data_IF_224470852773
#
_entry.id   IF_224470852773
#
_cell.length_a   1.000
_cell.length_b   1.000
_cell.length_c   1.000
_cell.angle_alpha   90.00
_cell.angle_beta   90.00
_cell.angle_gamma   90.00
#
_symmetry.space_group_name_H-M   'P 1'
#
loop_
_entity.id
_entity.type
_entity.pdbx_description
1 polymer ?
#
# COMPACT_ATOMS: atom_id res chain seq x y z
N UNK A 1 -0.22 -11.29 17.16
CA UNK A 1 -0.37 -9.98 17.65
C UNK A 1 -0.03 -9.02 16.55
N UNK A 2 -0.99 -8.22 16.12
CA UNK A 2 -0.81 -6.98 15.27
C UNK A 2 -0.85 -5.73 15.94
N UNK A 3 -0.21 -5.90 17.19
CA UNK A 3 -0.48 -4.53 18.04
C UNK A 3 0.71 -3.65 18.21
N UNK A 4 0.31 -2.26 17.48
CA UNK A 4 1.57 -1.35 17.58
C UNK A 4 2.06 -0.77 16.26
N UNK A 5 0.79 -0.92 15.84
CA UNK A 5 1.28 -0.01 14.09
C UNK A 5 1.14 1.61 14.11
N UNK A 6 1.80 2.06 15.45
CA UNK A 6 2.25 3.49 15.82
C UNK A 6 3.18 4.23 14.58
N UNK A 7 3.76 3.89 13.61
CA UNK A 7 4.40 4.51 12.62
C UNK A 7 4.56 3.82 11.25
N UNK A 8 4.44 4.58 10.36
CA UNK A 8 4.40 4.21 8.93
C UNK A 8 5.43 3.33 8.55
N UNK A 9 6.84 3.55 9.31
CA UNK A 9 7.65 2.35 8.92
C UNK A 9 6.96 1.15 9.55
N UNK A 10 6.59 0.94 10.39
CA UNK A 10 5.96 -0.71 11.04
C UNK A 10 4.84 -1.09 9.89
N UNK A 11 4.07 -0.29 9.41
CA UNK A 11 3.12 -0.63 7.97
C UNK A 11 3.85 -1.15 7.16
N UNK A 12 4.59 -0.26 6.68
CA UNK A 12 6.00 -0.47 5.08
C UNK A 12 6.83 -2.36 5.79
N UNK A 13 7.11 -2.08 6.71
CA UNK A 13 7.89 -3.42 7.17
C UNK A 13 6.93 -4.69 7.43
N UNK A 14 5.55 -4.54 7.61
CA UNK A 14 4.87 -5.46 7.68
C UNK A 14 4.15 -5.46 6.10
N UNK A 15 3.96 -4.82 5.55
CA UNK A 15 3.56 -5.16 3.89
C UNK A 15 4.56 -5.91 2.92
N UNK A 16 6.62 -5.51 3.57
CA UNK A 16 7.20 -6.33 2.59
C UNK A 16 7.48 -7.78 3.43
N UNK A 17 7.22 -7.59 4.58
CA UNK A 17 7.44 -8.97 4.91
C UNK A 17 5.87 -9.54 4.57
N UNK A 18 4.78 -9.09 4.71
CA UNK A 18 3.77 -9.61 4.26
C UNK A 18 4.11 -10.31 2.43
N UNK A 19 4.89 -9.47 1.65
CA UNK A 19 4.79 -9.51 0.50
C UNK A 19 6.41 -10.63 0.12
N UNK A 20 6.90 -10.67 0.93
CA UNK A 20 8.06 -11.95 1.12
C UNK A 20 7.59 -13.52 1.25
N UNK A 21 6.64 -13.29 2.58
CA UNK A 21 6.30 -14.52 3.30
C UNK A 21 5.11 -14.84 2.52
N UNK A 22 4.25 -14.38 1.63
CA UNK A 22 2.95 -15.14 1.09
C UNK A 22 3.24 -15.55 -0.84
N UNK A 23 3.91 -14.58 -0.95
CA UNK A 23 4.68 -14.69 -2.36
C UNK A 23 6.57 -15.10 -2.57
N UNK A 24 6.88 -15.03 -1.70
CA UNK A 24 8.28 -15.56 -1.78
C UNK A 24 9.34 -14.62 -2.35
N UNK A 25 8.65 -13.40 -2.68
CA UNK A 25 9.46 -12.50 -3.61
C UNK A 25 11.36 -12.08 -2.48
N UNK A 26 12.33 -11.88 -3.29
CA UNK A 26 13.56 -11.95 -2.44
C UNK A 26 13.86 -10.56 -1.91
N UNK A 27 14.07 -10.39 -0.69
CA UNK A 27 14.11 -9.16 -0.02
C UNK A 27 15.38 -8.61 -0.44
N UNK A 28 16.27 -8.90 -1.27
CA UNK A 28 16.91 -7.33 -2.46
C UNK A 28 16.42 -7.01 -3.09
N UNK A 29 15.34 -7.37 -3.47
CA UNK A 29 14.53 -6.98 -4.83
C UNK A 29 13.27 -5.98 -4.23
N UNK A 30 12.91 -6.33 -2.69
CA UNK A 30 11.91 -5.35 -2.12
C UNK A 30 12.37 -3.94 -1.86
N UNK A 31 12.80 -3.00 -2.76
CA UNK A 31 13.66 -1.75 -2.63
C UNK A 31 11.98 -1.00 -3.35
N UNK A 32 12.34 0.23 -2.27
CA UNK A 32 10.98 1.21 -2.29
C UNK A 32 11.19 1.97 -3.89
N UNK A 33 12.10 1.82 -4.67
CA UNK A 33 11.84 2.11 -6.75
C UNK A 33 10.84 1.09 -7.24
N UNK A 34 11.13 -0.68 -6.38
CA UNK A 34 10.66 -1.30 -7.34
C UNK A 34 9.20 -1.12 -7.71
N UNK A 35 9.60 -1.72 -8.89
CA UNK A 35 7.86 -2.03 -9.56
C UNK A 35 7.36 -3.03 -9.16
N UNK A 36 5.75 -2.91 -9.00
CA UNK A 36 5.26 -4.53 -8.32
C UNK A 36 5.09 -5.37 -9.39
N UNK A 37 4.92 -5.07 -10.77
CA UNK A 37 4.81 -5.83 -11.23
C UNK A 37 5.79 -6.36 -12.83
N UNK A 38 7.07 -4.99 -12.78
CA UNK A 38 8.05 -4.92 -13.56
C UNK A 38 9.38 -5.46 -13.13
N UNK A 39 9.53 -5.26 -11.66
CA UNK A 39 10.63 -5.50 -10.95
C UNK A 39 10.51 -6.73 -10.37
N UNK A 40 9.12 -6.85 -9.56
CA UNK A 40 8.84 -8.31 -8.71
C UNK A 40 8.74 -9.10 -9.41
N UNK A 41 7.72 -8.66 -10.48
CA UNK A 41 7.28 -10.03 -11.11
C UNK A 41 5.58 -10.47 -10.28
N UNK A 42 5.04 -9.34 -9.90
CA UNK A 42 3.79 -9.85 -9.38
C UNK A 42 2.62 -9.21 -10.39
N UNK A 43 1.90 -9.95 -10.79
CA UNK A 43 0.87 -9.92 -11.24
C UNK A 43 -0.28 -9.00 -10.77
N UNK A 44 -1.03 -8.91 -11.54
CA UNK A 44 -2.22 -7.68 -11.11
C UNK A 44 -3.05 -8.15 -9.92
N UNK A 45 -3.86 -9.41 -10.45
CA UNK A 45 -4.18 -10.87 -9.28
C UNK A 45 -3.31 -10.36 -8.09
N UNK A 46 -2.39 -10.63 -7.41
CA UNK A 46 -1.82 -10.48 -6.91
C UNK A 46 -1.33 -9.55 -6.06
N UNK A 47 -1.48 -8.45 -6.70
CA UNK A 47 -1.34 -6.82 -6.38
C UNK A 47 -2.86 -6.10 -5.88
N UNK A 48 -3.92 -7.16 -6.05
CA UNK A 48 -5.07 -6.74 -5.77
C UNK A 48 -5.47 -7.64 -4.19
N UNK A 49 -4.83 -8.70 -4.20
CA UNK A 49 -4.65 -9.92 -3.47
C UNK A 49 -4.00 -8.97 -1.99
N UNK A 50 -3.15 -8.45 -2.53
CA UNK A 50 -2.40 -7.61 -1.13
C UNK A 50 -3.07 -6.34 -0.86
N UNK A 51 -3.23 -5.77 -1.70
CA UNK A 51 -4.23 -4.37 -1.15
C UNK A 51 -5.31 -4.75 -0.44
N UNK A 52 -5.82 -5.58 -0.20
CA UNK A 52 -7.05 -6.49 0.06
C UNK A 52 -6.59 -6.69 1.52
N UNK A 53 -5.56 -7.68 1.68
CA UNK A 53 -4.63 -7.93 2.64
C UNK A 53 -4.47 -6.39 3.77
N UNK A 54 -3.56 -5.62 3.05
CA UNK A 54 -3.33 -4.96 3.64
C UNK A 54 -4.53 -3.67 4.17
N UNK A 55 -5.89 -3.46 3.11
CA UNK A 55 -6.93 -2.73 3.57
C UNK A 55 -7.65 -3.65 5.03
N UNK A 56 -7.70 -5.03 4.74
CA UNK A 56 -8.29 -5.48 6.00
C UNK A 56 -7.21 -5.04 7.55
N UNK A 57 -5.85 -5.81 7.12
CA UNK A 57 -4.82 -5.21 8.05
C UNK A 57 -5.11 -3.82 9.05
N UNK A 58 -5.21 -2.93 8.18
CA UNK A 58 -5.30 -1.21 8.83
C UNK A 58 -6.36 -1.09 8.78
N UNK A 59 -7.29 -1.77 8.54
CA UNK A 59 -8.66 -1.37 8.35
C UNK A 59 -9.04 0.23 7.83
N UNK A 60 -8.38 0.54 6.70
CA UNK A 60 -8.37 1.06 5.14
C UNK A 60 -9.40 0.37 4.32
N UNK A 61 -9.95 1.16 3.35
CA UNK A 61 -10.74 0.84 2.18
C UNK A 61 -10.11 1.70 1.04
N UNK A 62 -9.29 0.82 0.10
CA UNK A 62 -8.49 1.63 -1.75
C UNK A 62 -9.98 1.46 -2.31
N UNK A 63 -10.59 2.70 -2.94
CA UNK A 63 -11.39 3.10 -3.76
C UNK A 63 -10.82 2.18 -5.33
N UNK A 64 -11.97 2.38 -6.29
CA UNK A 64 -11.49 1.42 -7.19
C UNK A 64 -10.33 2.48 -8.61
N UNK A 65 -9.60 2.06 -9.15
CA UNK A 65 -8.49 2.77 -10.20
C UNK A 65 -7.34 2.93 -8.77
N UNK A 66 -6.82 1.94 -8.08
CA UNK A 66 -5.30 1.94 -7.09
C UNK A 66 -4.10 1.48 -7.73
N UNK A 67 -4.68 0.39 -8.46
CA UNK A 67 -3.57 0.05 -9.22
C UNK A 67 -2.78 0.85 -10.20
N UNK A 68 -3.76 1.70 -10.92
CA UNK A 68 -3.32 2.76 -11.97
C UNK A 68 -2.62 3.92 -11.38
N UNK A 69 -3.17 3.96 -9.94
CA UNK A 69 -2.09 4.78 -8.92
C UNK A 69 -1.01 4.50 -8.16
N UNK A 70 -0.32 3.18 -8.16
CA UNK A 70 0.44 2.34 -7.41
C UNK A 70 1.04 1.33 -8.13
N UNK A 71 2.19 1.71 -8.69
CA UNK A 71 3.05 1.09 -9.66
C UNK A 71 3.57 0.59 -8.88
N UNK A 72 4.69 1.09 -7.70
CA UNK A 72 5.93 0.82 -6.83
C UNK A 72 5.43 0.58 -5.40
N UNK A 73 6.26 -0.24 -4.79
CA UNK A 73 6.25 -0.94 -3.73
C UNK A 73 6.27 0.38 -2.64
N UNK A 74 7.03 1.38 -2.62
CA UNK A 74 6.86 2.56 -1.81
C UNK A 74 5.57 3.34 -2.06
N UNK A 75 5.03 3.53 -3.43
CA UNK A 75 3.52 3.99 -3.18
C UNK A 75 2.77 3.16 -3.05
N UNK A 76 2.67 1.83 -2.52
CA UNK A 76 1.56 1.76 -1.82
C UNK A 76 1.93 1.33 -0.45
N UNK A 77 2.83 1.58 0.16
CA UNK A 77 3.08 2.05 1.09
C UNK A 77 3.15 2.98 2.13
N UNK A 78 3.18 4.23 0.95
CA UNK A 78 2.61 5.75 1.30
C UNK A 78 1.52 5.77 1.39
N UNK A 79 0.39 5.78 0.40
CA UNK A 79 -0.56 5.67 -0.14
C UNK A 79 -1.40 4.77 1.34
N UNK A 80 -1.30 3.12 1.54
CA UNK A 80 -1.67 3.03 2.52
C UNK A 80 -1.07 3.64 4.02
N UNK A 81 -0.08 4.09 4.35
CA UNK A 81 0.00 5.14 5.43
C UNK A 81 -0.82 6.50 5.36
N UNK A 82 -1.11 7.08 4.12
CA UNK A 82 -1.52 8.03 4.08
C UNK A 82 -3.53 7.86 4.49
N UNK A 83 -3.70 6.65 4.05
CA UNK A 83 -5.04 6.69 4.24
C UNK A 83 -5.59 5.91 5.95
N UNK A 84 -4.61 5.80 6.78
CA UNK A 84 -4.44 5.45 7.95
C UNK A 84 -4.37 6.39 8.89
N UNK A 85 -3.85 7.82 8.54
CA UNK A 85 -3.15 8.66 8.77
C UNK A 85 -2.25 9.00 9.40
N UNK A 86 -1.41 8.02 8.57
CA UNK A 86 -0.21 8.08 9.28
C UNK A 86 1.11 8.79 8.72
N UNK A 87 0.64 9.18 7.46
CA UNK A 87 1.18 10.07 6.36
C UNK A 87 0.68 11.02 5.72
N UNK A 88 1.71 12.35 5.03
CA UNK A 88 1.11 13.17 3.97
C UNK A 88 0.81 12.72 3.23
N UNK A 89 -0.45 13.30 2.25
CA UNK A 89 -0.46 12.98 0.89
C UNK A 89 0.21 12.70 0.24
N UNK A 90 0.52 11.37 -0.84
CA UNK A 90 0.82 11.30 -1.72
C UNK A 90 1.14 13.04 -3.08
N UNK A 91 2.03 12.90 -3.22
CA UNK A 91 2.37 13.93 -4.71
C UNK A 91 2.03 13.45 -6.06
N UNK A 92 2.44 11.39 -5.90
CA UNK A 92 1.67 11.34 -7.22
C UNK A 92 0.16 10.93 -7.21
N UNK A 93 -0.69 10.88 -6.81
CA UNK A 93 -1.97 10.86 -6.91
C UNK A 93 -2.76 11.68 -7.32
N UNK A 94 -3.35 11.32 -8.45
CA UNK A 94 -4.46 12.40 -8.99
C UNK A 94 -5.54 12.96 -7.94
N UNK A 95 -6.10 13.87 -8.01
CA UNK A 95 -6.92 14.69 -7.31
C UNK A 95 -8.20 13.61 -7.27
N UNK A 96 -8.78 13.26 -8.54
CA UNK A 96 -9.93 12.67 -8.20
C UNK A 96 -9.91 11.11 -7.15
N UNK A 97 -8.94 10.94 -7.48
CA UNK A 97 -8.26 9.52 -6.56
C UNK A 97 -8.53 10.05 -5.15
N UNK A 98 -7.23 11.34 -4.92
CA UNK A 98 -7.52 11.59 -3.53
C UNK A 98 -8.85 12.15 -3.11
N UNK A 99 -9.89 12.25 -4.00
CA UNK A 99 -11.04 12.58 -3.43
C UNK A 99 -11.88 11.42 -3.05
N UNK A 100 -11.73 10.01 -3.87
CA UNK A 100 -12.26 8.88 -3.47
C UNK A 100 -12.17 8.65 -2.30
N UNK A 101 -10.28 8.73 -2.12
CA UNK A 101 -9.94 8.15 -0.71
C UNK A 101 -10.33 8.63 0.47
N UNK A 102 -10.51 9.78 0.44
CA UNK A 102 -11.38 10.74 1.58
C UNK A 102 -12.87 10.40 1.35
N UNK A 103 -13.46 9.81 0.96
CA UNK A 103 -14.63 9.92 0.51
C UNK A 103 -15.27 8.30 1.55
N UNK A 104 -14.14 7.55 1.28
CA UNK A 104 -14.31 5.85 1.51
C UNK A 104 -13.56 5.77 3.06
N UNK A 105 -12.20 7.11 3.21
CA UNK A 105 -11.98 6.87 4.81
C UNK A 105 -11.76 8.09 4.97
N UNK A 106 -12.68 8.11 5.94
CA UNK A 106 -13.11 9.67 7.14
C UNK A 106 -11.66 10.08 7.71
N UNK A 107 -10.98 9.28 7.99
CA UNK A 107 -9.62 9.10 8.51
C UNK A 107 -8.48 9.95 7.98
N UNK A 108 -8.72 9.99 6.57
CA UNK A 108 -7.53 10.95 5.73
C UNK A 108 -7.81 12.66 5.66
N UNK A 109 -7.43 13.10 6.54
CA UNK A 109 -7.40 14.54 6.92
C UNK A 109 -6.52 14.88 6.49
#
# INVERSE_FOLDING_TARGET
MADDIKNWMNLFRWIVKHIRDEYGVDEGLLDRTANLEEDLGIDEETIEEIIGNVARAFGIIFPPGTMNEVLKLEELCLLSAWMHGLYKQPDFLGDAYVAACRAENPRTQ
#
